data_IF_133064613536
#
_entry.id   IF_133064613536
#
_cell.length_a   1.000
_cell.length_b   1.000
_cell.length_c   1.000
_cell.angle_alpha   90.00
_cell.angle_beta   90.00
_cell.angle_gamma   90.00
#
_symmetry.space_group_name_H-M   'P 1'
#
loop_
_entity.id
_entity.type
_entity.pdbx_description
1 polymer ?
#
# COMPACT_ATOMS: atom_id res chain seq x y z
N UNK A 1 3.10 -11.25 7.43
CA UNK A 1 4.08 -10.73 6.29
C UNK A 1 3.49 -9.68 5.04
N UNK A 2 4.57 -8.51 5.37
CA UNK A 2 3.36 -7.38 4.54
C UNK A 2 4.55 -7.51 2.97
N UNK A 3 3.26 -7.81 1.81
CA UNK A 3 3.99 -8.56 0.71
C UNK A 3 4.31 -7.14 -0.04
N UNK A 4 5.02 -6.26 0.01
CA UNK A 4 4.95 -4.77 -0.46
C UNK A 4 5.93 -4.81 -1.92
N UNK A 5 6.34 -5.68 -1.75
CA UNK A 5 7.36 -5.77 -2.91
C UNK A 5 6.92 -6.99 -4.10
N UNK A 6 6.25 -7.59 -3.63
CA UNK A 6 5.40 -8.55 -4.65
C UNK A 6 5.38 -8.71 -5.95
N UNK A 7 4.63 -7.56 -5.69
CA UNK A 7 3.76 -7.05 -6.98
C UNK A 7 5.17 -6.75 -8.34
N UNK A 8 6.22 -6.31 -8.08
CA UNK A 8 7.78 -6.12 -8.72
C UNK A 8 7.62 -7.22 -9.13
N UNK A 9 7.78 -8.30 -8.15
CA UNK A 9 8.53 -9.54 -8.52
C UNK A 9 7.80 -10.31 -9.82
N UNK A 10 6.06 -10.33 -9.24
CA UNK A 10 5.47 -10.81 -10.22
C UNK A 10 5.34 -10.33 -11.89
N UNK A 11 5.34 -8.83 -11.20
CA UNK A 11 5.59 -8.14 -12.74
C UNK A 11 6.47 -8.27 -13.74
N UNK A 12 7.67 -8.38 -12.79
CA UNK A 12 8.76 -8.90 -13.31
C UNK A 12 8.60 -10.41 -14.18
N UNK A 13 8.60 -10.94 -13.12
CA UNK A 13 8.50 -12.42 -13.58
C UNK A 13 7.50 -12.73 -14.87
N UNK A 14 6.30 -12.22 -15.01
CA UNK A 14 5.25 -12.43 -16.36
C UNK A 14 5.92 -11.71 -17.17
N UNK A 15 6.67 -10.56 -17.21
CA UNK A 15 7.63 -10.22 -18.44
C UNK A 15 8.63 -11.03 -18.97
N UNK A 16 9.39 -11.64 -18.06
CA UNK A 16 10.31 -12.62 -18.10
C UNK A 16 11.00 -13.31 -18.86
N UNK A 17 9.19 -14.22 -18.70
CA UNK A 17 8.75 -15.98 -18.98
C UNK A 17 7.23 -16.04 -19.28
N UNK A 18 6.33 -14.91 -19.18
CA UNK A 18 5.03 -15.18 -19.89
C UNK A 18 4.46 -14.02 -21.19
N UNK A 19 5.39 -13.08 -21.20
CA UNK A 19 4.86 -12.32 -22.19
C UNK A 19 5.62 -10.83 -22.97
N UNK A 20 5.74 -11.32 -23.93
CA UNK A 20 6.31 -10.03 -23.90
C UNK A 20 6.52 -9.13 -24.63
N UNK A 21 4.98 -9.17 -25.69
CA UNK A 21 4.62 -7.91 -25.80
C UNK A 21 3.32 -6.93 -25.73
N UNK A 22 2.80 -7.62 -24.52
CA UNK A 22 1.37 -6.85 -23.70
C UNK A 22 2.53 -5.92 -22.73
N UNK A 23 1.68 -4.56 -22.42
CA UNK A 23 2.25 -4.05 -21.52
C UNK A 23 2.11 -4.23 -20.07
N UNK A 24 2.76 -4.13 -19.00
CA UNK A 24 2.71 -4.85 -17.50
C UNK A 24 3.21 -3.97 -16.95
N UNK A 25 2.33 -3.21 -15.80
CA UNK A 25 2.52 -1.92 -14.94
C UNK A 25 2.25 -2.19 -13.46
N UNK A 26 3.02 -2.19 -12.13
CA UNK A 26 3.02 -2.55 -10.89
C UNK A 26 3.17 -0.73 -10.17
N UNK A 27 1.60 -0.83 -9.43
CA UNK A 27 1.87 -0.06 -8.53
C UNK A 27 2.06 -0.03 -7.52
N UNK A 28 2.82 0.42 -6.45
CA UNK A 28 3.44 -0.04 -5.37
C UNK A 28 3.21 1.25 -4.46
N UNK A 29 2.82 1.30 -3.48
CA UNK A 29 2.67 1.64 -2.15
C UNK A 29 3.54 1.96 -0.99
N UNK A 30 4.73 2.59 -0.39
CA UNK A 30 5.76 2.44 0.64
C UNK A 30 6.74 0.79 0.24
N UNK A 31 6.89 0.38 -1.28
CA UNK A 31 7.43 -0.67 -1.52
C UNK A 31 9.12 -0.66 -1.12
N UNK A 32 9.86 -1.61 -0.29
CA UNK A 32 11.28 -1.51 0.00
C UNK A 32 11.75 -2.02 -1.78
N UNK A 33 12.98 -1.50 -1.46
CA UNK A 33 13.95 -2.14 -2.61
C UNK A 33 13.65 -3.58 -2.46
N UNK A 34 14.21 -4.06 -3.83
CA UNK A 34 13.59 -5.73 -4.15
C UNK A 34 15.19 -6.47 -4.45
N UNK A 35 15.47 -5.61 -5.83
CA UNK A 35 16.81 -6.63 -6.52
C UNK A 35 17.78 -5.72 -5.99
N UNK A 36 19.57 -6.54 -6.72
CA UNK A 36 20.62 -5.72 -6.37
C UNK A 36 20.80 -5.40 -8.11
N UNK A 37 21.85 -4.74 -8.76
CA UNK A 37 22.25 -4.52 -9.89
C UNK A 37 21.88 -5.49 -10.85
N UNK A 38 22.13 -6.92 -11.19
CA UNK A 38 21.52 -7.90 -11.49
C UNK A 38 20.47 -7.89 -12.19
N UNK A 39 19.48 -7.89 -11.24
CA UNK A 39 18.21 -7.75 -11.06
C UNK A 39 17.67 -6.65 -12.00
N UNK A 40 18.53 -5.07 -11.48
CA UNK A 40 17.91 -4.09 -12.31
C UNK A 40 18.42 -3.57 -13.72
N UNK A 41 19.36 -4.71 -13.98
CA UNK A 41 19.69 -4.69 -15.40
C UNK A 41 19.32 -5.28 -16.48
N UNK A 42 18.32 -6.45 -15.79
CA UNK A 42 17.69 -7.29 -16.24
C UNK A 42 15.93 -6.59 -16.50
N UNK A 43 15.48 -6.45 -15.63
CA UNK A 43 14.46 -5.06 -15.62
C UNK A 43 14.68 -4.16 -16.59
N UNK A 44 15.45 -3.27 -16.58
CA UNK A 44 15.78 -2.40 -17.88
C UNK A 44 15.55 -3.04 -19.22
N UNK A 45 15.99 -4.24 -19.34
CA UNK A 45 15.53 -4.72 -20.42
C UNK A 45 14.30 -4.91 -21.60
N UNK A 46 12.98 -4.82 -20.36
CA UNK A 46 11.88 -4.88 -20.49
C UNK A 46 11.42 -3.82 -20.94
N UNK A 47 11.22 -3.08 -21.81
CA UNK A 47 10.75 -1.83 -22.62
C UNK A 47 9.35 -2.31 -22.27
N UNK A 48 8.42 -3.33 -22.21
CA UNK A 48 6.80 -3.01 -22.04
C UNK A 48 6.69 -3.34 -20.01
N UNK A 49 7.52 -3.15 -19.47
CA UNK A 49 7.30 -3.41 -17.94
C UNK A 49 8.07 -1.66 -17.58
N UNK A 50 6.71 -1.45 -16.82
CA UNK A 50 6.63 -0.50 -15.90
C UNK A 50 6.41 -0.55 -14.26
N UNK A 51 6.92 0.11 -13.48
CA UNK A 51 6.81 -0.24 -12.06
C UNK A 51 6.60 1.57 -11.57
N UNK A 52 5.96 1.94 -10.86
CA UNK A 52 5.59 3.21 -10.60
C UNK A 52 5.45 3.22 -9.00
N UNK A 53 6.51 3.42 -8.06
CA UNK A 53 6.68 3.78 -6.68
C UNK A 53 6.08 5.22 -6.13
N UNK A 54 4.89 5.06 -5.40
CA UNK A 54 4.63 6.16 -4.41
C UNK A 54 5.40 5.67 -2.49
N UNK A 55 5.58 6.92 -2.80
CA UNK A 55 6.82 7.23 -1.57
C UNK A 55 6.35 8.25 -0.76
N UNK A 56 6.18 7.99 0.79
CA UNK A 56 5.98 9.19 1.67
C UNK A 56 6.95 9.44 1.90
N UNK A 57 7.65 10.72 1.84
CA UNK A 57 8.95 11.16 2.25
C UNK A 57 8.89 11.44 3.48
N UNK A 58 8.92 10.83 4.75
CA UNK A 58 9.25 10.84 5.74
C UNK A 58 8.96 8.76 6.26
N UNK A 59 9.19 8.20 5.22
CA UNK A 59 8.92 6.60 5.29
C UNK A 59 10.29 5.84 5.03
N UNK A 60 11.07 5.61 6.12
CA UNK A 60 12.55 5.07 5.68
C UNK A 60 12.42 3.65 4.31
N UNK A 61 11.03 3.01 5.22
CA UNK A 61 10.60 1.33 4.25
C UNK A 61 11.61 1.54 2.58
N UNK A 62 11.05 2.11 2.26
CA UNK A 62 11.64 2.50 0.44
C UNK A 62 13.16 2.78 0.56
N UNK A 63 13.57 2.85 1.51
CA UNK A 63 15.03 3.17 1.39
C UNK A 63 15.73 1.48 1.83
N UNK A 64 15.40 0.77 2.51
CA UNK A 64 15.44 -0.97 2.73
C UNK A 64 15.81 -1.56 1.89
N UNK A 65 16.44 -2.53 1.35
CA UNK A 65 17.66 -2.85 2.46
C UNK A 65 18.69 -1.89 2.65
N UNK A 66 19.16 -0.89 1.04
CA UNK A 66 19.85 -0.12 0.95
C UNK A 66 20.58 -0.27 0.35
N UNK A 67 21.62 0.44 -0.60
CA UNK A 67 22.57 0.42 -1.75
C UNK A 67 23.86 -0.61 -0.72
N UNK A 68 23.98 -0.15 0.34
CA UNK A 68 25.68 -0.44 1.02
C UNK A 68 25.25 -2.73 1.24
N UNK A 69 23.85 -2.67 0.75
CA UNK A 69 23.44 -4.15 0.85
C UNK A 69 23.47 -4.93 -0.72
N UNK A 70 24.19 -3.86 -1.68
CA UNK A 70 23.57 -4.44 -3.16
C UNK A 70 22.80 -4.28 -3.57
N UNK A 71 21.26 -3.51 -3.04
CA UNK A 71 19.83 -3.40 -3.52
C UNK A 71 20.58 -1.88 -3.99
N UNK A 72 19.36 -2.13 -5.26
CA UNK A 72 19.18 -0.61 -6.03
C UNK A 72 18.06 -0.33 -6.32
N UNK A 73 17.94 1.37 -6.57
CA UNK A 73 15.79 1.44 -7.16
C UNK A 73 15.57 1.65 -8.29
N UNK A 74 14.63 0.68 -8.80
CA UNK A 74 14.08 0.29 -10.06
C UNK A 74 12.86 1.34 -10.21
N UNK A 75 12.60 1.29 -11.43
CA UNK A 75 11.26 1.71 -11.69
C UNK A 75 11.26 3.68 -11.83
N UNK A 76 10.05 4.06 -11.50
CA UNK A 76 9.95 5.12 -11.56
C UNK A 76 9.25 5.81 -9.88
N UNK A 77 9.36 7.10 -9.32
CA UNK A 77 8.99 7.39 -7.99
C UNK A 77 8.02 8.63 -8.50
N UNK A 78 6.78 8.27 -7.63
CA UNK A 78 6.28 9.23 -7.92
C UNK A 78 6.22 9.99 -5.88
N UNK A 79 6.75 10.44 -5.53
CA UNK A 79 7.23 11.69 -3.86
C UNK A 79 6.19 12.19 -3.71
N UNK A 80 5.51 11.32 -2.46
CA UNK A 80 4.63 12.04 -1.35
C UNK A 80 4.80 13.12 -0.39
N UNK A 81 4.11 13.92 0.36
CA UNK A 81 4.34 14.04 1.69
C UNK A 81 2.76 14.00 2.77
N UNK A 82 2.94 13.15 3.57
CA UNK A 82 1.41 13.00 4.28
C UNK A 82 1.20 14.22 5.09
N UNK A 83 2.08 15.34 5.66
CA UNK A 83 2.05 16.39 6.34
C UNK A 83 1.62 17.55 5.97
N UNK A 84 1.38 17.28 4.26
CA UNK A 84 0.79 18.31 3.91
C UNK A 84 -0.50 18.21 3.66
N UNK A 85 -1.23 17.08 4.22
CA UNK A 85 -2.83 16.88 4.67
C UNK A 85 -2.82 17.87 5.71
N UNK A 86 -3.79 19.18 5.86
CA UNK A 86 -4.54 19.71 6.86
C UNK A 86 -4.65 18.89 8.13
N UNK A 87 -5.57 17.84 7.52
CA UNK A 87 -6.52 16.62 8.37
C UNK A 87 -5.66 15.09 8.99
N UNK A 88 -4.36 15.40 8.75
CA UNK A 88 -3.75 13.89 9.29
C UNK A 88 -2.85 14.99 10.37
N UNK A 89 -2.73 13.97 11.71
CA UNK A 89 -1.69 14.22 12.96
C UNK A 89 -0.59 14.31 12.48
N UNK A 90 0.50 15.24 13.35
CA UNK A 90 1.99 15.34 12.77
C UNK A 90 2.39 13.78 13.97
N UNK A 91 2.23 12.74 13.56
CA UNK A 91 2.71 11.43 13.93
C UNK A 91 4.39 10.97 13.95
N UNK A 92 4.28 10.55 14.74
CA UNK A 92 5.68 10.34 15.67
C UNK A 92 5.71 8.60 15.42
N UNK A 93 4.73 8.24 14.73
CA UNK A 93 4.52 6.27 14.35
C UNK A 93 4.66 6.02 12.86
N UNK A 94 5.99 5.18 12.42
CA UNK A 94 6.36 4.87 11.32
C UNK A 94 5.48 4.19 10.40
N UNK A 95 4.36 3.57 12.03
CA UNK A 95 3.45 2.54 11.18
C UNK A 95 2.30 3.84 9.89
N UNK A 96 2.41 4.61 10.68
CA UNK A 96 1.28 5.75 10.08
C UNK A 96 1.62 6.69 8.83
N UNK A 97 3.22 6.78 8.43
CA UNK A 97 3.81 7.36 7.48
C UNK A 97 3.91 6.33 6.42
N UNK A 98 3.54 5.18 6.48
CA UNK A 98 2.84 3.87 5.47
C UNK A 98 2.01 3.12 5.50
N UNK A 99 0.89 3.91 5.99
CA UNK A 99 -0.61 3.17 5.82
C UNK A 99 -0.95 4.04 4.44
N UNK A 100 -1.20 2.69 3.90
CA UNK A 100 -1.93 2.41 2.65
C UNK A 100 -2.93 3.66 2.13
N UNK A 101 -3.84 3.88 3.11
CA UNK A 101 -5.28 4.85 3.02
C UNK A 101 -4.61 6.10 3.14
N UNK A 102 -3.73 6.83 4.32
CA UNK A 102 -3.15 7.82 4.05
C UNK A 102 -2.62 8.30 3.21
N UNK A 103 -1.48 7.27 2.58
CA UNK A 103 -0.70 7.50 0.96
C UNK A 103 -2.14 7.87 0.22
N UNK A 104 -2.66 7.02 -0.26
CA UNK A 104 -3.96 7.07 -1.02
C UNK A 104 -4.74 8.54 -1.06
N UNK A 105 -4.84 8.67 0.12
CA UNK A 105 -5.29 10.14 0.33
C UNK A 105 -4.19 11.38 0.14
N UNK A 106 -3.16 11.12 0.34
CA UNK A 106 -2.39 12.06 -0.13
C UNK A 106 -2.09 11.79 -1.73
N UNK A 107 -2.19 11.15 -2.03
CA UNK A 107 -2.42 10.69 -3.97
C UNK A 107 -4.07 11.26 -4.53
N UNK A 108 -4.57 11.56 -3.40
CA UNK A 108 -5.79 12.17 -4.12
C UNK A 108 -5.95 13.63 -4.30
N UNK A 109 -4.91 14.10 -3.71
CA UNK A 109 -4.86 15.35 -3.32
C UNK A 109 -3.41 16.19 -3.29
N UNK A 110 -2.63 15.54 -3.77
CA UNK A 110 -1.47 16.26 -4.07
C UNK A 110 -0.94 16.53 -5.58
N UNK A 111 -0.38 17.72 -5.20
CA UNK A 111 -0.34 18.72 -6.48
C UNK A 111 0.99 19.18 -6.33
N UNK A 112 2.00 18.70 -6.26
CA UNK A 112 3.63 18.98 -6.13
C UNK A 112 3.77 19.26 -4.27
N UNK A 113 5.31 19.13 -4.55
CA UNK A 113 5.76 19.57 -3.05
C UNK A 113 5.92 21.65 -2.83
N UNK A 114 5.40 22.17 -3.79
CA UNK A 114 5.20 24.16 -3.27
C UNK A 114 4.03 23.58 -3.55
N UNK A 115 2.83 23.44 -4.35
CA UNK A 115 1.44 23.37 -4.32
C UNK A 115 0.67 23.31 -3.04
N UNK A 116 -0.28 24.44 -2.37
CA UNK A 116 -1.60 23.50 -1.33
C UNK A 116 -1.71 22.03 -1.56
N UNK A 117 -2.39 21.43 -0.79
CA UNK A 117 -2.63 20.03 -0.81
C UNK A 117 -4.25 20.64 -1.61
N UNK A 118 -4.69 19.68 -2.13
CA UNK A 118 -6.32 19.77 -2.27
C UNK A 118 -6.79 18.66 -2.97
N UNK A 119 -8.31 18.05 -2.61
CA UNK A 119 -8.59 17.27 -3.14
C UNK A 119 -8.92 17.54 -4.46
N UNK A 120 -8.42 16.69 -5.20
CA UNK A 120 -8.54 16.42 -6.67
C UNK A 120 -10.15 15.56 -7.24
N UNK A 121 -10.23 14.46 -6.46
CA UNK A 121 -11.11 13.47 -6.82
C UNK A 121 -11.57 13.32 -5.17
N UNK A 122 -13.31 12.93 -5.34
CA UNK A 122 -14.21 12.52 -4.08
C UNK A 122 -13.65 11.64 -3.57
N UNK A 123 -12.99 11.64 -2.22
CA UNK A 123 -12.10 10.28 -1.51
C UNK A 123 -12.73 10.64 -0.11
N UNK A 124 -13.20 9.37 0.60
CA UNK A 124 -13.92 9.60 2.39
C UNK A 124 -12.77 9.72 2.74
N UNK A 125 -12.60 10.72 3.46
CA UNK A 125 -11.46 10.84 4.47
C UNK A 125 -11.17 9.66 5.65
N UNK A 126 -12.97 8.73 5.84
CA UNK A 126 -12.77 7.96 6.77
C UNK A 126 -12.06 6.95 6.72
N UNK A 127 -11.42 6.62 5.72
CA UNK A 127 -10.80 5.49 5.19
C UNK A 127 -9.29 5.70 5.28
N UNK A 128 -8.88 6.61 5.96
CA UNK A 128 -7.39 7.18 6.56
C UNK A 128 -7.49 6.49 7.83
N UNK A 129 -8.20 5.93 8.95
CA UNK A 129 -8.32 5.73 9.80
C UNK A 129 -8.91 4.04 9.81
N UNK A 130 -9.14 3.68 8.44
CA UNK A 130 -9.11 1.93 8.71
C UNK A 130 -8.98 1.35 9.19
N UNK A 131 -7.51 1.16 9.62
CA UNK A 131 -6.66 0.48 10.33
C UNK A 131 -5.69 1.25 11.30
N UNK A 132 -5.82 2.28 11.51
CA UNK A 132 -5.10 3.48 12.52
C UNK A 132 -5.87 4.32 12.86
N UNK A 133 -5.11 5.26 13.65
CA UNK A 133 -5.66 6.15 14.08
C UNK A 133 -5.05 7.78 13.89
N UNK A 134 -4.68 7.83 13.14
CA UNK A 134 -3.84 8.97 11.96
C UNK A 134 -4.67 10.27 11.90
N UNK A 135 -6.04 10.18 11.48
CA UNK A 135 -7.08 11.55 11.04
C UNK A 135 -6.65 12.33 12.65
N UNK A 136 -6.74 13.74 12.77
CA UNK A 136 -6.83 14.46 13.84
C UNK A 136 -8.27 14.18 14.39
N UNK A 137 -7.80 14.58 15.79
CA UNK A 137 -9.19 14.42 16.20
C UNK A 137 -10.63 14.66 15.95
N UNK A 138 -10.00 16.23 15.53
CA UNK A 138 -11.60 17.63 15.01
C UNK A 138 -12.48 16.66 13.86
N UNK A 139 -11.47 15.48 13.55
CA UNK A 139 -12.40 14.91 12.45
C UNK A 139 -13.31 14.19 12.76
N UNK A 140 -13.45 13.65 14.21
CA UNK A 140 -14.37 13.11 15.02
C UNK A 140 -14.53 11.54 13.96
N UNK A 141 -13.57 11.49 13.65
CA UNK A 141 -13.55 9.73 12.85
C UNK A 141 -12.45 8.75 13.54
N UNK A 142 -13.28 7.72 14.35
CA UNK A 142 -12.71 6.70 14.95
C UNK A 142 -11.36 5.91 14.84
N UNK A 143 -10.62 5.48 15.20
CA UNK A 143 -9.42 5.01 14.80
C UNK A 143 -9.55 3.41 14.80
N UNK A 144 -8.74 2.44 14.24
CA UNK A 144 -9.28 1.34 13.24
C UNK A 144 -10.53 0.82 13.46
N UNK A 145 -11.04 1.46 12.65
CA UNK A 145 -13.05 1.27 12.96
C UNK A 145 -12.93 0.03 11.94
N UNK A 146 -11.99 -0.53 10.91
CA UNK A 146 -12.22 -1.70 9.94
C UNK A 146 -12.10 -2.99 11.40
N UNK A 147 -13.56 -3.35 11.51
CA UNK A 147 -13.42 -4.75 12.30
C UNK A 147 -14.66 -5.06 11.88
N UNK A 148 -14.77 -6.38 11.87
CA UNK A 148 -16.01 -7.21 11.57
C UNK A 148 -17.34 -6.67 12.72
N UNK A 149 -18.02 -7.13 12.08
CA UNK A 149 -19.61 -6.73 12.81
C UNK A 149 -19.37 -8.15 14.43
N UNK A 150 -19.56 -7.77 15.51
CA UNK A 150 -18.98 -8.75 16.94
C UNK A 150 -17.99 -8.91 16.19
N UNK A 151 -16.70 -8.76 15.70
CA UNK A 151 -15.53 -9.18 15.87
C UNK A 151 -15.85 -10.51 14.91
N UNK A 152 -16.74 -10.72 14.21
CA UNK A 152 -16.82 -11.96 13.39
C UNK A 152 -18.15 -13.43 14.15
N UNK A 153 -18.46 -12.57 15.64
CA UNK A 153 -19.42 -13.77 16.32
C UNK A 153 -20.68 -13.62 16.26
N UNK A 154 -21.56 -14.47 15.71
CA UNK A 154 -22.97 -14.75 15.59
C UNK A 154 -23.36 -15.50 16.62
N UNK A 155 -24.66 -14.78 16.59
CA UNK A 155 -25.68 -15.60 17.63
C UNK A 155 -26.64 -16.92 17.07
N UNK A 156 -26.34 -18.06 17.60
CA UNK A 156 -27.35 -19.16 16.73
C UNK A 156 -28.76 -18.99 17.68
N UNK A 157 -29.72 -20.28 16.94
CA UNK A 157 -30.72 -20.41 17.33
C UNK A 157 -30.98 -20.94 18.59
N UNK A 158 -29.98 -21.56 19.20
CA UNK A 158 -29.97 -22.04 20.60
C UNK A 158 -29.73 -20.79 21.54
N UNK A 159 -29.51 -19.63 21.28
CA UNK A 159 -29.19 -18.13 21.71
C UNK A 159 -28.03 -17.74 22.46
N UNK A 160 -27.05 -19.26 21.87
CA UNK A 160 -25.66 -19.44 22.34
C UNK A 160 -24.41 -18.54 21.09
N UNK A 161 -23.48 -17.39 21.33
CA UNK A 161 -22.62 -17.15 20.31
C UNK A 161 -21.39 -17.67 20.14
N UNK A 162 -21.33 -18.17 18.90
CA UNK A 162 -20.22 -18.84 18.14
C UNK A 162 -19.82 -17.99 17.19
N UNK A 163 -18.26 -18.23 16.68
CA UNK A 163 -17.73 -17.88 15.57
C UNK A 163 -18.00 -18.12 14.32
N UNK A 164 -18.51 -17.11 13.45
CA UNK A 164 -19.02 -16.93 11.96
C UNK A 164 -17.83 -18.18 11.48
N UNK A 165 -18.54 -19.12 11.04
CA UNK A 165 -17.84 -19.89 9.78
C UNK A 165 -17.16 -19.32 9.20
N UNK A 166 -16.58 -19.74 8.24
CA UNK A 166 -15.59 -19.34 6.81
C UNK A 166 -16.86 -19.28 6.02
N UNK A 167 -16.76 -17.82 4.87
CA UNK A 167 -17.18 -17.99 3.69
C UNK A 167 -16.66 -19.16 3.04
N UNK A 168 -18.08 -19.49 2.16
CA UNK A 168 -17.70 -20.62 0.88
C UNK A 168 -16.55 -20.38 0.45
N UNK A 169 -15.91 -19.20 -0.05
CA UNK A 169 -14.61 -18.16 -1.27
C UNK A 169 -13.64 -18.54 -0.23
N UNK A 170 -13.71 -18.23 0.95
CA UNK A 170 -12.31 -18.33 1.62
C UNK A 170 -11.98 -19.76 2.31
N UNK A 171 -12.39 -21.21 1.53
CA UNK A 171 -12.31 -22.12 1.82
C UNK A 171 -11.47 -22.99 0.87
N UNK A 172 -10.14 -23.81 1.30
CA UNK A 172 -9.21 -24.08 0.33
C UNK A 172 -9.86 -24.81 -0.72
N UNK A 173 -10.03 -24.94 -2.31
CA UNK A 173 -9.99 -25.52 -3.09
C UNK A 173 -9.05 -26.22 -3.80
N UNK A 174 -9.35 -27.46 -3.19
CA UNK A 174 -8.31 -28.56 -4.18
C UNK A 174 -7.73 -28.01 -5.87
N UNK A 175 -6.40 -27.43 -5.74
CA UNK A 175 -5.98 -27.56 -6.74
C UNK A 175 -5.90 -28.86 -7.91
N UNK A 176 -6.61 -29.22 -8.84
CA UNK A 176 -6.65 -30.20 -9.57
C UNK A 176 -5.28 -30.11 -11.03
#
# INVERSE_FOLDING_TARGET
MRLFCLSILAAFDLVENVVADIPVAALVFGSPQVGNKAFNDRFKKHSNLKVLHIKNQIDAIPHYPGRLLGYEYTGTELEIDTRKSPSLKGSKNPSDWRNLQAMLHIVAGWNGDKEPFELKVKRSLALVNKSCAFLKDECLVPGSWWVEKNRGMVRGDDGEWTLAPADEEDQPVPEY
#
